data_IF_471278258861
#
_entry.id   IF_471278258861
#
_cell.length_a   1.000
_cell.length_b   1.000
_cell.length_c   1.000
_cell.angle_alpha   90.00
_cell.angle_beta   90.00
_cell.angle_gamma   90.00
#
_symmetry.space_group_name_H-M   'P 1'
#
loop_
_entity.id
_entity.type
_entity.pdbx_description
1 polymer ?
#
# COMPACT_ATOMS: atom_id res chain seq x y z
N UNK A 1 -20.11 11.53 11.57
CA UNK A 1 -19.10 11.08 12.33
C UNK A 1 -18.49 10.46 12.73
N UNK A 2 -17.09 10.18 12.90
CA UNK A 2 -16.67 8.19 12.85
C UNK A 2 -16.66 7.91 14.25
N UNK A 3 -17.46 6.67 14.26
CA UNK A 3 -17.69 6.01 15.62
C UNK A 3 -16.13 5.28 16.19
N UNK A 4 -15.41 5.99 17.05
CA UNK A 4 -14.27 4.94 17.81
C UNK A 4 -14.79 3.85 18.37
N UNK A 5 -13.72 2.52 18.15
CA UNK A 5 -13.67 1.96 18.88
C UNK A 5 -12.54 1.60 19.31
N UNK A 6 -12.79 0.71 20.56
CA UNK A 6 -11.29 0.68 21.13
C UNK A 6 -10.60 -0.96 21.01
N UNK A 7 -9.73 -0.89 20.62
CA UNK A 7 -8.70 -2.29 20.69
C UNK A 7 -8.02 -2.60 21.22
N UNK A 8 -7.66 -3.53 22.10
CA UNK A 8 -6.38 -3.73 23.18
C UNK A 8 -5.34 -5.04 22.61
N UNK A 9 -4.14 -4.15 22.54
CA UNK A 9 -3.09 -5.83 22.31
C UNK A 9 -2.01 -5.80 23.32
N UNK A 10 -1.56 -6.59 24.22
CA UNK A 10 -0.51 -6.69 24.29
C UNK A 10 0.72 -7.01 23.51
N UNK A 11 1.48 -5.96 24.67
CA UNK A 11 2.96 -5.57 23.24
C UNK A 11 4.27 -6.15 24.06
N UNK A 12 5.17 -7.04 23.51
CA UNK A 12 6.43 -7.20 24.25
C UNK A 12 7.19 -5.82 24.56
N UNK A 13 8.23 -5.82 25.78
CA UNK A 13 8.36 -4.89 26.09
C UNK A 13 9.34 -3.69 25.30
N UNK A 14 10.00 -4.45 24.53
CA UNK A 14 10.75 -3.97 23.40
C UNK A 14 9.47 -2.94 22.52
N UNK A 15 8.99 -3.22 22.49
CA UNK A 15 7.69 -2.29 21.33
C UNK A 15 7.58 -1.14 22.18
N UNK A 16 7.27 -1.33 23.45
CA UNK A 16 6.42 -0.38 24.44
C UNK A 16 7.72 0.45 24.32
N UNK A 17 8.95 0.23 24.32
CA UNK A 17 10.01 1.30 24.27
C UNK A 17 10.04 1.96 23.28
N UNK A 18 10.35 1.10 22.18
CA UNK A 18 10.37 1.66 20.97
C UNK A 18 8.95 2.93 20.74
N UNK A 19 7.67 2.48 21.09
CA UNK A 19 7.00 4.02 20.95
C UNK A 19 7.11 4.97 22.28
N UNK A 20 8.09 4.61 23.25
CA UNK A 20 8.23 5.46 24.05
C UNK A 20 8.87 6.61 23.59
N UNK A 21 10.21 6.41 22.87
CA UNK A 21 10.73 6.74 22.45
C UNK A 21 10.10 7.94 21.36
N UNK A 22 9.28 7.23 20.52
CA UNK A 22 8.47 8.16 19.38
C UNK A 22 7.55 9.09 19.56
N UNK A 23 7.39 8.95 20.79
CA UNK A 23 6.12 9.65 22.35
C UNK A 23 7.30 10.91 22.25
N UNK A 24 8.46 11.04 22.51
CA UNK A 24 9.37 11.66 22.82
C UNK A 24 9.88 12.57 22.00
N UNK A 25 10.08 12.32 20.87
CA UNK A 25 10.47 12.61 19.67
C UNK A 25 9.52 13.73 18.89
N UNK A 26 8.50 13.18 18.93
CA UNK A 26 7.52 13.84 18.56
C UNK A 26 6.66 14.20 19.02
N UNK A 27 6.65 14.74 20.90
CA UNK A 27 5.78 14.76 21.66
C UNK A 27 4.36 14.85 21.39
N UNK A 28 4.32 13.47 21.13
CA UNK A 28 2.75 13.07 20.96
C UNK A 28 2.49 12.19 22.04
N UNK A 29 1.31 11.96 22.06
CA UNK A 29 0.87 10.95 23.23
C UNK A 29 0.92 9.68 22.66
N UNK A 30 0.83 8.45 23.44
CA UNK A 30 0.65 7.22 22.89
C UNK A 30 -0.35 6.82 21.94
N UNK A 31 -1.81 7.54 22.06
CA UNK A 31 -2.78 6.77 21.31
C UNK A 31 -2.38 7.74 19.66
N UNK A 32 -2.11 8.66 20.04
CA UNK A 32 -1.72 9.41 18.59
C UNK A 32 -0.53 8.72 17.94
N UNK A 33 0.43 8.36 18.35
CA UNK A 33 1.48 7.49 17.52
C UNK A 33 1.15 6.32 17.27
N UNK A 34 0.03 5.69 18.33
CA UNK A 34 -0.29 4.24 17.67
C UNK A 34 -0.95 4.33 16.35
N UNK A 35 -2.23 5.23 16.60
CA UNK A 35 -2.54 5.65 15.27
C UNK A 35 -2.34 5.96 13.97
N UNK A 36 -0.89 6.54 14.06
CA UNK A 36 -0.28 7.27 13.13
C UNK A 36 0.59 5.86 12.83
N UNK A 37 1.66 5.57 13.47
CA UNK A 37 1.67 4.43 12.99
C UNK A 37 0.63 2.95 12.18
N UNK A 38 -0.05 3.12 12.79
CA UNK A 38 -1.46 1.72 12.17
C UNK A 38 -1.51 2.13 11.02
N UNK A 39 -2.16 3.84 10.46
CA UNK A 39 -2.52 4.29 9.20
C UNK A 39 -1.40 3.97 8.50
N UNK A 40 -0.27 4.14 8.78
CA UNK A 40 1.23 3.82 8.02
C UNK A 40 1.33 1.74 7.91
N UNK A 41 1.34 1.68 8.82
CA UNK A 41 1.56 0.02 8.77
C UNK A 41 0.34 -0.75 7.63
N UNK A 42 -1.44 -0.26 8.17
CA UNK A 42 -1.95 -1.18 6.93
C UNK A 42 -1.72 -0.92 5.91
N UNK A 43 -1.61 0.90 5.59
CA UNK A 43 -1.12 1.29 3.96
C UNK A 43 -0.55 0.06 3.57
N UNK A 44 0.52 0.15 4.24
CA UNK A 44 1.66 -0.88 3.58
C UNK A 44 1.09 -2.08 3.37
N UNK A 45 0.45 -2.69 4.18
CA UNK A 45 -0.26 -4.01 4.39
C UNK A 45 -1.43 -4.21 3.06
N UNK A 46 -1.64 -3.26 2.90
CA UNK A 46 -3.22 -3.28 1.60
C UNK A 46 -2.27 -3.35 0.30
N UNK A 47 -1.27 -2.33 0.44
CA UNK A 47 0.14 -2.42 -0.98
C UNK A 47 0.51 -3.98 -1.09
N UNK A 48 0.80 -4.82 -0.39
CA UNK A 48 1.69 -5.86 -0.62
C UNK A 48 0.43 -6.76 -0.99
N UNK A 49 -0.75 -6.68 -0.03
CA UNK A 49 -1.70 -7.85 -0.48
C UNK A 49 -2.01 -7.53 -1.80
N UNK A 50 -2.48 -6.60 -2.31
CA UNK A 50 -3.00 -6.04 -3.66
C UNK A 50 -1.73 -6.36 -4.80
N UNK A 51 -0.73 -5.89 -4.11
CA UNK A 51 0.17 -6.58 -5.02
C UNK A 51 0.65 -7.99 -5.22
N UNK A 52 0.10 -9.14 -4.34
CA UNK A 52 0.17 -10.22 -4.36
C UNK A 52 -0.63 -10.81 -5.72
N UNK A 53 -1.91 -10.20 -4.96
CA UNK A 53 -3.13 -10.63 -5.88
C UNK A 53 -2.56 -10.28 -7.34
N UNK A 54 -2.07 -9.28 -7.76
CA UNK A 54 -1.74 -8.89 -9.04
C UNK A 54 -1.06 -9.99 -9.79
N UNK A 55 -0.26 -10.41 -8.99
CA UNK A 55 0.81 -11.12 -9.26
C UNK A 55 1.02 -12.79 -9.23
N UNK A 56 -0.20 -12.81 -8.91
CA UNK A 56 -1.37 -13.97 -9.15
C UNK A 56 -2.18 -14.24 -10.08
N UNK A 57 -2.26 -13.02 -10.76
CA UNK A 57 -2.86 -12.67 -11.75
C UNK A 57 -4.54 -12.95 -11.39
N UNK A 58 -4.70 -12.38 -10.49
CA UNK A 58 -6.34 -12.26 -9.56
C UNK A 58 -6.70 -11.30 -9.92
N UNK A 59 -6.13 -9.97 -10.08
CA UNK A 59 -6.33 -9.01 -9.97
C UNK A 59 -5.89 -7.75 -11.42
N UNK A 60 -6.25 -7.11 -11.97
CA UNK A 60 -5.53 -6.29 -12.88
C UNK A 60 -4.92 -5.47 -12.10
N UNK A 61 -3.61 -4.51 -12.63
CA UNK A 61 -3.00 -3.14 -11.78
C UNK A 61 -3.96 -2.07 -11.52
N UNK A 62 -4.73 -1.62 -12.57
CA UNK A 62 -5.73 -1.32 -12.04
C UNK A 62 -6.46 -1.35 -10.49
N UNK A 63 -7.36 -2.39 -10.67
CA UNK A 63 -7.45 -3.02 -9.57
C UNK A 63 -6.97 -3.17 -8.29
N UNK A 64 -5.42 -3.48 -8.18
CA UNK A 64 -4.93 -3.55 -7.42
C UNK A 64 -4.83 -2.44 -6.54
N UNK A 65 -4.31 -1.30 -7.63
CA UNK A 65 -3.81 0.11 -6.84
C UNK A 65 -5.49 0.45 -6.18
N UNK A 66 -6.94 0.33 -6.79
CA UNK A 66 -7.86 0.83 -6.50
C UNK A 66 -7.67 -0.23 -5.03
N UNK A 67 -7.91 -1.31 -4.97
CA UNK A 67 -7.79 -2.24 -3.82
C UNK A 67 -7.01 -1.41 -2.50
N UNK A 68 -5.72 -0.81 -2.90
CA UNK A 68 -4.69 -0.38 -1.92
C UNK A 68 -5.25 0.79 -1.93
N UNK A 69 -5.83 2.08 -2.54
CA UNK A 69 -5.78 3.20 -2.27
C UNK A 69 -4.90 4.04 -2.83
N UNK A 70 -4.10 3.63 -3.99
CA UNK A 70 -3.54 4.20 -4.02
C UNK A 70 -3.39 4.24 -5.85
N UNK A 71 -2.14 5.19 -6.05
CA UNK A 71 -2.84 5.64 -8.12
C UNK A 71 -1.81 4.36 -8.33
N UNK A 72 -2.57 4.46 -9.91
CA UNK A 72 -1.90 3.04 -10.59
C UNK A 72 -0.35 3.39 -10.61
N UNK A 73 0.05 4.44 -11.03
CA UNK A 73 1.21 4.83 -11.20
C UNK A 73 2.39 3.82 -9.85
N UNK A 74 1.82 4.75 -8.43
CA UNK A 74 2.55 4.26 -7.29
C UNK A 74 2.41 2.51 -7.08
N UNK A 75 0.93 1.92 -7.40
CA UNK A 75 1.29 0.23 -7.24
C UNK A 75 2.19 0.00 -7.94
N UNK A 76 2.69 0.19 -9.69
CA UNK A 76 3.45 -0.16 -10.50
C UNK A 76 4.53 0.02 -10.60
N UNK A 77 5.25 1.15 -9.45
CA UNK A 77 6.36 1.74 -9.30
C UNK A 77 6.31 0.37 -7.92
N UNK A 78 5.66 0.05 -7.10
CA UNK A 78 5.65 -0.75 -5.92
C UNK A 78 6.19 -2.22 -6.39
N UNK A 79 4.94 -2.73 -7.37
CA UNK A 79 5.49 -3.85 -8.05
C UNK A 79 6.79 -3.80 -8.65
N UNK A 80 7.38 -3.26 -9.53
CA UNK A 80 8.51 -3.17 -9.81
C UNK A 80 9.84 -3.43 -8.92
N UNK A 81 9.68 -2.46 -8.10
CA UNK A 81 10.59 -3.02 -7.05
C UNK A 81 10.63 -3.84 -6.01
N UNK A 82 9.60 -4.13 -5.53
CA UNK A 82 9.69 -5.18 -5.30
C UNK A 82 9.67 -6.74 -6.15
N UNK A 83 9.35 -6.43 -6.85
CA UNK A 83 9.83 -7.44 -8.10
C UNK A 83 8.91 -8.83 -7.56
N UNK A 84 7.93 -8.54 -7.73
CA UNK A 84 6.47 -9.77 -6.98
C UNK A 84 7.22 -11.06 -7.48
N UNK A 85 7.26 -12.02 -6.49
CA UNK A 85 8.09 -13.42 -6.85
C UNK A 85 7.25 -14.07 -7.30
N UNK A 86 7.61 -14.87 -7.81
CA UNK A 86 7.14 -15.85 -8.34
C UNK A 86 6.05 -16.49 -9.29
N UNK A 87 4.99 -15.63 -9.88
CA UNK A 87 4.17 -15.65 -10.69
C UNK A 87 3.96 -14.43 -11.53
N UNK A 88 5.70 -13.51 -11.71
CA UNK A 88 5.36 -12.72 -12.14
C UNK A 88 5.95 -12.82 -13.65
N UNK A 89 5.43 -13.24 -14.80
CA UNK A 89 6.52 -12.39 -16.12
C UNK A 89 6.81 -11.60 -16.32
N UNK A 90 7.93 -10.98 -16.50
CA UNK A 90 8.27 -9.35 -16.74
C UNK A 90 7.74 -8.94 -17.93
N UNK A 91 7.79 -9.84 -18.96
CA UNK A 91 6.76 -9.39 -20.28
C UNK A 91 5.29 -8.94 -20.03
N UNK A 92 4.93 -9.67 -18.79
CA UNK A 92 3.46 -9.24 -19.12
C UNK A 92 3.57 -8.31 -18.19
N UNK A 93 4.39 -8.10 -17.07
CA UNK A 93 4.21 -5.96 -16.46
C UNK A 93 4.59 -5.85 -17.75
N UNK A 94 5.63 -5.77 -18.84
CA UNK A 94 6.14 -4.75 -19.34
C UNK A 94 4.53 -4.66 -20.34
N UNK A 95 3.97 -5.18 -20.35
CA UNK A 95 2.76 -5.05 -21.50
C UNK A 95 1.80 -4.03 -20.82
N UNK A 96 1.27 -4.58 -19.30
CA UNK A 96 0.64 -3.81 -18.44
C UNK A 96 1.09 -2.79 -18.52
N UNK A 97 2.82 -2.09 -18.06
CA UNK A 97 2.54 -0.91 -17.80
C UNK A 97 2.76 0.02 -19.44
N UNK A 98 3.10 -0.55 -20.70
CA UNK A 98 2.85 -0.73 -22.02
C UNK A 98 1.13 0.19 -22.52
N UNK A 99 0.32 -0.74 -21.72
CA UNK A 99 -0.91 -0.47 -21.70
C UNK A 99 -1.43 0.94 -21.48
N UNK A 100 -0.71 0.79 -19.87
CA UNK A 100 -1.20 1.96 -19.36
C UNK A 100 -0.83 3.17 -19.98
N UNK A 101 0.40 3.30 -20.11
CA UNK A 101 1.21 4.56 -20.52
C UNK A 101 0.51 4.97 -22.05
N UNK A 102 -0.23 3.73 -22.91
CA UNK A 102 -1.33 4.15 -24.15
C UNK A 102 -2.14 4.73 -23.55
N UNK A 103 -2.89 4.26 -22.90
CA UNK A 103 -4.68 5.07 -22.08
C UNK A 103 -4.47 6.16 -21.96
N UNK A 104 -2.96 6.47 -21.22
CA UNK A 104 -2.82 7.66 -20.38
C UNK A 104 -2.55 8.60 -21.43
N UNK A 105 -1.84 8.44 -22.77
CA UNK A 105 -1.36 8.99 -23.84
C UNK A 105 -2.60 9.59 -24.62
N UNK A 106 -3.32 9.02 -24.92
CA UNK A 106 -4.59 8.90 -25.79
C UNK A 106 -5.60 10.06 -25.52
N UNK A 107 -6.25 10.91 -26.69
CA UNK A 107 -6.65 11.47 -26.48
C UNK A 107 -8.13 11.60 -25.93
N UNK A 108 -8.34 12.15 -24.46
CA UNK A 108 -9.75 12.22 -24.06
C UNK A 108 -10.81 12.69 -24.95
N UNK A 109 -10.54 13.64 -25.90
CA UNK A 109 -11.21 14.46 -26.09
C UNK A 109 -11.75 13.86 -27.32
N UNK A 110 -11.97 12.70 -27.78
CA UNK A 110 -12.80 12.12 -28.12
C UNK A 110 -14.01 12.29 -28.15
N UNK A 111 -14.40 12.78 -27.06
CA UNK A 111 -15.52 12.88 -26.87
C UNK A 111 -16.27 13.88 -27.49
#
# INVERSE_FOLDING_TARGET
MRKEELVAARLPAELVRALRKIEQVEQSDRSAVVRKLLYRALADWKKEYAAKLYGERRLTLERAAAEAGVSVREMMEYVMQRKVPGQYDLRELEQDIARLYRKAAMPRAAR
#
